data_IF_049526458961
#
_entry.id   IF_049526458961
#
_cell.length_a   1.000
_cell.length_b   1.000
_cell.length_c   1.000
_cell.angle_alpha   90.00
_cell.angle_beta   90.00
_cell.angle_gamma   90.00
#
_symmetry.space_group_name_H-M   'P 1'
#
loop_
_entity.id
_entity.type
_entity.pdbx_description
1 polymer ?
#
# COMPACT_ATOMS: atom_id res chain seq x y z
N UNK A 1 -24.50 -0.43 -4.80
CA UNK A 1 -23.56 -0.23 -5.02
C UNK A 1 -22.42 -1.33 -5.38
N UNK A 2 -21.42 -2.13 -6.39
CA UNK A 2 -21.23 -3.05 -6.51
C UNK A 2 -19.68 -2.37 -5.23
N UNK A 3 -19.21 -0.98 -5.87
CA UNK A 3 -18.06 -0.31 -4.55
C UNK A 3 -18.72 1.04 -4.67
N UNK A 4 -18.61 1.37 -3.20
CA UNK A 4 -18.39 2.62 -2.74
C UNK A 4 -17.13 2.92 -1.80
N UNK A 5 -16.50 4.70 -2.18
CA UNK A 5 -15.24 5.15 -1.40
C UNK A 5 -16.12 6.03 -0.96
N UNK A 6 -15.14 6.45 0.42
CA UNK A 6 -15.23 7.37 0.95
C UNK A 6 -13.76 7.89 1.34
N UNK A 7 -13.81 9.10 1.62
CA UNK A 7 -12.16 10.39 1.92
C UNK A 7 -12.45 10.97 3.27
N UNK A 8 -11.37 11.23 3.87
CA UNK A 8 -11.64 12.46 4.70
C UNK A 8 -11.12 13.72 4.17
N UNK A 9 -11.28 15.08 5.20
CA UNK A 9 -11.26 16.21 4.01
C UNK A 9 -10.13 16.47 2.94
N UNK A 10 -8.93 16.26 3.36
CA UNK A 10 -7.66 16.46 2.66
C UNK A 10 -7.56 15.53 1.79
N UNK A 11 -8.01 14.22 1.65
CA UNK A 11 -8.29 13.18 0.84
C UNK A 11 -7.00 12.81 0.61
N UNK A 12 -5.99 12.23 1.43
CA UNK A 12 -5.12 11.35 1.70
C UNK A 12 -5.32 10.22 2.16
N UNK A 13 -6.48 10.00 2.88
CA UNK A 13 -6.85 8.39 3.03
C UNK A 13 -8.40 7.87 2.65
N UNK A 14 -8.71 6.90 2.85
CA UNK A 14 -9.54 6.05 2.21
C UNK A 14 -10.35 5.06 2.66
N UNK A 15 -11.38 5.10 2.95
CA UNK A 15 -12.84 3.90 3.15
C UNK A 15 -13.35 3.18 1.83
N UNK A 16 -13.02 1.73 2.00
CA UNK A 16 -13.85 1.41 0.84
C UNK A 16 -14.98 0.38 1.48
N UNK A 17 -15.73 0.45 0.80
CA UNK A 17 -17.40 -0.19 0.63
C UNK A 17 -18.11 -1.02 -0.22
N UNK A 18 -18.47 -2.42 0.21
CA UNK A 18 -18.85 -3.34 -0.67
C UNK A 18 -20.14 -3.34 0.05
N UNK A 19 -20.80 -4.37 -0.87
CA UNK A 19 -22.20 -4.92 0.10
C UNK A 19 -21.95 -5.43 0.99
N UNK A 20 -20.70 -6.20 1.27
CA UNK A 20 -20.69 -7.11 2.88
C UNK A 20 -20.37 -5.80 4.08
N UNK A 21 -20.44 -4.49 3.43
CA UNK A 21 -19.85 -3.29 4.49
C UNK A 21 -18.78 -2.91 4.20
N UNK A 22 -18.20 -1.37 5.49
CA UNK A 22 -16.56 -1.40 5.32
C UNK A 22 -15.82 -2.35 5.70
N UNK A 23 -14.41 -2.62 4.45
CA UNK A 23 -13.59 -3.18 4.82
C UNK A 23 -12.62 -2.77 5.62
N UNK A 24 -12.10 -3.46 6.52
CA UNK A 24 -11.18 -2.90 7.35
C UNK A 24 -9.72 -2.53 6.40
N UNK A 25 -9.02 -1.26 6.88
CA UNK A 25 -7.95 -1.17 6.19
C UNK A 25 -6.73 -2.21 6.11
N UNK A 26 -6.50 -2.56 7.15
CA UNK A 26 -5.32 -3.63 6.96
C UNK A 26 -5.75 -4.54 6.01
N UNK A 27 -7.08 -5.23 5.60
CA UNK A 27 -7.87 -6.17 4.86
C UNK A 27 -7.35 -5.70 3.71
N UNK A 28 -7.96 -4.19 3.24
CA UNK A 28 -7.59 -3.46 1.82
C UNK A 28 -5.84 -3.55 1.62
N UNK A 29 -5.74 -3.08 2.55
CA UNK A 29 -3.56 -2.94 2.06
C UNK A 29 -3.28 -4.19 1.62
N UNK A 30 -3.48 -5.31 2.35
CA UNK A 30 -2.72 -6.76 2.11
C UNK A 30 -3.32 -6.72 0.64
N UNK A 31 -5.19 -6.65 0.23
CA UNK A 31 -5.35 -7.10 -1.01
C UNK A 31 -4.00 -5.65 -2.45
N UNK A 32 -4.78 -4.82 -2.21
CA UNK A 32 -3.99 -3.84 -2.72
C UNK A 32 -2.80 -3.89 -3.15
N UNK A 33 -1.99 -4.75 -2.18
CA UNK A 33 -0.38 -4.87 -2.06
C UNK A 33 -0.49 -6.37 -3.12
N UNK A 34 -1.23 -7.24 -2.74
CA UNK A 34 -1.29 -8.42 -3.64
C UNK A 34 -1.28 -8.43 -4.95
N UNK A 35 -2.51 -7.57 -5.09
CA UNK A 35 -2.87 -7.05 -6.79
C UNK A 35 -1.77 -6.08 -7.77
N UNK A 36 -1.40 -5.38 -6.76
CA UNK A 36 -0.27 -4.43 -7.59
C UNK A 36 1.05 -5.55 -8.08
N UNK A 37 1.65 -6.10 -6.96
CA UNK A 37 2.73 -6.55 -7.20
C UNK A 37 2.37 -7.99 -8.05
N UNK A 38 1.16 -8.17 -8.56
CA UNK A 38 0.88 -9.55 -9.59
C UNK A 38 0.52 -8.97 -11.48
N UNK A 39 0.15 -7.17 -11.13
CA UNK A 39 -0.34 -6.44 -12.27
C UNK A 39 0.80 -5.53 -12.49
N UNK A 40 1.58 -5.13 -11.85
CA UNK A 40 2.78 -4.32 -12.53
C UNK A 40 4.17 -4.75 -12.65
N UNK A 41 4.34 -4.25 -13.76
CA UNK A 41 6.06 -4.89 -14.76
C UNK A 41 7.10 -4.06 -13.84
N UNK A 42 6.80 -3.64 -12.18
CA UNK A 42 7.94 -3.34 -11.79
C UNK A 42 9.12 -3.92 -10.99
N UNK A 43 10.09 -3.20 -11.36
CA UNK A 43 11.62 -4.06 -10.75
C UNK A 43 10.80 -5.21 -9.46
N UNK A 44 11.71 -6.40 -9.59
CA UNK A 44 11.39 -7.44 -8.60
C UNK A 44 12.35 -6.81 -6.89
N UNK A 45 13.24 -6.06 -7.86
CA UNK A 45 13.95 -5.55 -6.32
C UNK A 45 13.45 -4.42 -5.41
N UNK A 46 12.18 -3.58 -5.77
CA UNK A 46 11.63 -2.55 -5.58
C UNK A 46 10.72 -3.68 -4.27
N UNK A 47 10.65 -2.68 -3.30
CA UNK A 47 10.24 -2.84 -1.98
C UNK A 47 9.08 -2.92 -1.77
N UNK A 48 8.31 -3.06 -0.63
CA UNK A 48 7.02 -2.80 -0.23
C UNK A 48 7.07 -2.53 1.35
N UNK A 49 6.25 -1.21 1.34
CA UNK A 49 6.78 0.00 2.78
C UNK A 49 5.34 -0.92 3.85
N UNK A 50 5.53 -0.86 4.70
CA UNK A 50 4.44 -1.09 6.08
C UNK A 50 5.33 -0.50 7.19
N UNK A 51 3.93 0.08 7.95
CA UNK A 51 4.57 0.04 9.28
C UNK A 51 4.17 -0.55 10.17
N UNK A 52 4.88 -0.87 11.14
CA UNK A 52 5.24 -2.21 11.95
C UNK A 52 4.05 -2.59 12.86
N UNK A 53 2.81 -1.99 13.11
CA UNK A 53 1.81 -2.40 13.64
C UNK A 53 1.21 -2.47 12.27
N UNK A 54 0.68 -2.53 11.08
CA UNK A 54 -0.29 -3.13 10.22
C UNK A 54 0.41 -4.29 10.42
N UNK A 55 -0.72 -5.28 9.86
CA UNK A 55 -0.74 -6.57 9.65
C UNK A 55 -0.07 -7.63 9.11
N UNK A 56 0.57 -8.48 9.75
CA UNK A 56 1.40 -9.37 9.19
C UNK A 56 0.76 -10.23 8.02
N UNK A 57 -0.65 -10.00 7.88
CA UNK A 57 -0.80 -10.32 6.27
C UNK A 57 0.02 -9.83 5.53
N UNK A 58 0.19 -8.60 5.25
CA UNK A 58 1.21 -7.81 4.46
C UNK A 58 2.53 -8.79 3.99
N UNK A 59 3.09 -9.18 5.30
CA UNK A 59 4.39 -10.06 5.03
C UNK A 59 4.69 -11.14 4.62
N UNK A 60 3.21 -11.90 5.16
CA UNK A 60 2.67 -13.44 3.87
C UNK A 60 2.34 -12.91 2.85
N UNK A 61 1.96 -11.76 2.45
CA UNK A 61 1.36 -11.19 1.27
C UNK A 61 2.56 -11.53 0.34
N UNK A 62 3.50 -10.36 0.59
CA UNK A 62 4.93 -10.54 0.24
C UNK A 62 5.93 -11.37 0.12
N UNK A 63 5.75 -12.65 1.13
CA UNK A 63 6.80 -13.53 0.85
C UNK A 63 6.18 -14.36 -0.26
N UNK A 64 5.33 -14.62 -0.21
CA UNK A 64 4.57 -15.31 -1.26
C UNK A 64 4.99 -14.93 -2.76
N UNK A 65 4.79 -13.78 -3.20
CA UNK A 65 5.42 -13.05 -4.07
C UNK A 65 6.63 -12.86 -4.21
N UNK A 66 7.34 -12.93 -3.32
CA UNK A 66 9.17 -12.82 -3.65
C UNK A 66 9.54 -11.29 -3.20
N UNK A 67 8.65 -10.83 -2.33
CA UNK A 67 8.61 -9.49 -2.49
C UNK A 67 9.19 -9.37 -1.03
N UNK A 68 10.59 -8.28 -0.94
CA UNK A 68 10.69 -7.70 0.62
C UNK A 68 9.70 -6.74 1.09
N UNK A 69 10.01 -6.96 2.34
CA UNK A 69 9.11 -5.94 3.40
C UNK A 69 10.17 -4.79 4.12
N UNK A 70 9.75 -3.48 3.56
CA UNK A 70 10.50 -2.59 4.19
C UNK A 70 9.20 -1.80 5.69
N UNK A 71 9.84 -2.45 6.67
CA UNK A 71 9.04 -2.19 7.78
C UNK A 71 9.54 -0.95 8.28
N UNK A 72 8.99 -0.07 9.31
CA UNK A 72 9.51 1.27 9.57
C UNK A 72 8.45 1.73 10.84
N UNK A 73 8.84 2.81 11.68
CA UNK A 73 8.08 3.27 12.81
C UNK A 73 6.72 3.63 12.34
N UNK A 74 6.09 3.84 12.83
CA UNK A 74 4.03 4.56 12.35
C UNK A 74 4.73 5.77 12.06
N UNK A 75 4.33 6.49 10.91
CA UNK A 75 4.10 8.14 10.14
C UNK A 75 4.89 7.83 8.81
N UNK A 76 3.60 8.22 7.59
CA UNK A 76 4.15 8.17 6.35
C UNK A 76 5.20 8.43 6.49
N UNK A 77 5.92 9.36 6.95
CA UNK A 77 7.29 9.95 6.67
C UNK A 77 8.36 9.09 5.92
N UNK A 78 8.80 7.92 6.36
CA UNK A 78 9.39 6.81 6.66
C UNK A 78 9.22 6.41 4.89
N UNK A 79 8.32 6.80 4.01
CA UNK A 79 8.18 5.89 2.75
C UNK A 79 8.48 7.72 1.67
N UNK A 80 8.51 8.56 2.06
CA UNK A 80 8.64 9.84 1.14
C UNK A 80 10.05 9.27 0.12
N UNK A 81 11.04 9.35 1.22
CA UNK A 81 12.31 9.27 -0.12
C UNK A 81 12.31 8.06 -0.66
N UNK A 82 11.77 6.73 -0.62
CA UNK A 82 11.66 5.59 -1.19
C UNK A 82 10.88 5.48 -1.97
N UNK A 83 9.61 6.49 -2.45
CA UNK A 83 8.88 6.61 -3.30
C UNK A 83 9.10 7.12 -4.23
N UNK A 84 9.61 8.74 -3.58
CA UNK A 84 10.62 9.37 -4.49
C UNK A 84 11.97 8.88 -5.26
N UNK A 85 12.35 8.20 -4.82
CA UNK A 85 13.52 7.48 -5.82
C UNK A 85 13.22 5.84 -6.37
N UNK A 86 11.91 5.91 -6.36
CA UNK A 86 11.61 4.52 -7.04
C UNK A 86 11.54 3.29 -6.04
N UNK A 87 12.46 2.79 -5.37
CA UNK A 87 12.84 2.11 -4.44
C UNK A 87 11.72 1.42 -3.50
N UNK A 88 10.87 1.84 -3.28
CA UNK A 88 9.62 1.25 -2.67
C UNK A 88 8.43 1.48 -3.84
N UNK A 89 7.76 0.82 -4.18
CA UNK A 89 6.63 0.37 -4.94
C UNK A 89 5.50 0.82 -4.41
N UNK A 90 5.16 0.95 -2.77
CA UNK A 90 4.10 0.84 -2.18
C UNK A 90 4.61 1.63 -0.75
N UNK A 91 3.52 2.09 -0.35
CA UNK A 91 3.87 2.40 1.10
C UNK A 91 2.79 2.97 1.84
N UNK A 92 2.35 2.43 3.16
CA UNK A 92 0.93 2.10 3.39
C UNK A 92 0.69 2.10 4.91
N UNK A 93 -0.07 2.47 5.62
CA UNK A 93 -0.01 2.98 7.19
C UNK A 93 -1.51 1.96 7.84
N UNK A 94 -1.62 1.40 8.46
CA UNK A 94 -3.14 0.84 9.04
C UNK A 94 -4.35 1.83 9.29
N UNK A 95 -4.05 3.37 9.08
CA UNK A 95 -4.63 4.32 9.14
C UNK A 95 -5.46 4.56 8.32
N UNK A 96 -5.34 3.67 7.21
CA UNK A 96 -5.76 3.75 5.96
C UNK A 96 -5.44 4.99 4.89
N UNK A 97 -3.78 5.22 5.09
CA UNK A 97 -3.21 6.36 4.14
C UNK A 97 -2.06 5.70 3.27
N UNK A 98 -2.08 5.32 2.37
CA UNK A 98 -0.86 4.39 0.80
C UNK A 98 -1.08 5.93 -0.08
N UNK A 99 0.31 5.14 -0.57
CA UNK A 99 0.31 5.67 -1.63
C UNK A 99 1.25 3.98 -2.39
N UNK A 100 1.65 4.56 -4.06
CA UNK A 100 2.40 3.37 -4.71
C UNK A 100 2.88 4.46 -5.86
N UNK A 101 3.70 4.01 -6.74
CA UNK A 101 4.31 4.14 -7.96
C UNK A 101 3.27 4.09 -9.33
N UNK A 102 3.56 4.80 -10.26
CA UNK A 102 3.21 4.56 -11.34
C UNK A 102 3.23 3.61 -12.13
N UNK A 103 2.54 3.04 -13.13
CA UNK A 103 3.27 2.13 -14.41
C UNK A 103 4.52 1.60 -14.52
N UNK A 104 5.09 2.96 -15.11
CA UNK A 104 6.23 2.89 -15.31
C UNK A 104 7.08 2.74 -14.08
N UNK A 105 7.26 2.79 -12.84
CA UNK A 105 7.77 2.49 -11.28
C UNK A 105 8.50 4.15 -11.27
N UNK A 106 7.61 5.07 -11.77
CA UNK A 106 7.93 6.72 -11.67
C UNK A 106 6.84 7.06 -10.32
N UNK A 107 7.34 8.19 -9.43
CA UNK A 107 6.58 8.86 -8.81
C UNK A 107 5.42 9.37 -9.17
N UNK A 108 4.51 8.57 -8.45
CA UNK A 108 3.12 10.07 -8.60
C UNK A 108 2.85 10.63 -7.42
N UNK A 109 3.27 10.15 -6.45
CA UNK A 109 3.06 11.27 -4.93
C UNK A 109 3.88 10.75 -3.81
N UNK A 110 4.02 11.48 -2.88
CA UNK A 110 4.87 11.23 -1.71
C UNK A 110 4.84 11.97 -1.08
#
# INVERSE_FOLDING_TARGET
YDIAIGNDPDFDRHGIVTPDGLMNPNHFLAVAIDYLIKHRAWNSSIKIGKTLVSSAMIDKVCGANGRDVYEVPVGFKWFVDGLAAGELAFGGEESAGAAFLRKDGSTWCT
#
